data_IF_591158381702
#
_entry.id   IF_591158381702
#
_cell.length_a   1.000
_cell.length_b   1.000
_cell.length_c   1.000
_cell.angle_alpha   90.00
_cell.angle_beta   90.00
_cell.angle_gamma   90.00
#
_symmetry.space_group_name_H-M   'P 1'
#
loop_
_entity.id
_entity.type
_entity.pdbx_description
1 polymer ?
#
# COMPACT_ATOMS: atom_id res chain seq x y z
N UNK A 1 -6.07 -32.93 -5.89
CA UNK A 1 -5.65 -31.45 -5.33
C UNK A 1 -5.76 -30.36 -6.46
N UNK A 2 -6.05 -29.47 -6.34
CA UNK A 2 -6.09 -28.66 -7.66
C UNK A 2 -4.94 -27.94 -8.10
N UNK A 3 -4.31 -28.06 -9.07
CA UNK A 3 -2.79 -27.91 -9.71
C UNK A 3 -3.49 -25.98 -9.98
N UNK A 4 -4.43 -25.24 -10.22
CA UNK A 4 -4.95 -24.32 -10.42
C UNK A 4 -5.54 -23.33 -9.33
N UNK A 5 -5.02 -21.95 -8.49
CA UNK A 5 -5.80 -21.22 -7.83
C UNK A 5 -7.32 -21.35 -7.78
N UNK A 6 -8.13 -21.46 -6.68
CA UNK A 6 -9.10 -20.81 -6.43
C UNK A 6 -9.28 -19.78 -7.18
N UNK A 7 -10.63 -19.58 -8.19
CA UNK A 7 -11.04 -17.96 -8.59
C UNK A 7 -12.14 -17.67 -7.61
N UNK A 8 -11.59 -16.64 -7.08
CA UNK A 8 -12.65 -16.15 -6.20
C UNK A 8 -13.78 -15.26 -6.87
N UNK A 9 -15.03 -15.50 -6.58
CA UNK A 9 -16.31 -15.49 -6.94
C UNK A 9 -16.59 -14.29 -5.88
N UNK A 10 -17.36 -13.36 -5.85
CA UNK A 10 -18.14 -12.45 -5.31
C UNK A 10 -18.68 -13.35 -3.56
N UNK A 11 -19.60 -14.30 -3.65
CA UNK A 11 -19.69 -15.01 -2.59
C UNK A 11 -18.59 -15.47 -1.70
N UNK A 12 -17.01 -15.71 -2.60
CA UNK A 12 -16.47 -15.97 -1.72
C UNK A 12 -15.84 -15.03 -1.20
N UNK A 13 -15.60 -13.46 -2.21
CA UNK A 13 -14.81 -12.65 -1.62
C UNK A 13 -15.59 -12.62 -0.62
N UNK A 14 -16.97 -11.73 -0.23
CA UNK A 14 -17.88 -11.58 0.98
C UNK A 14 -18.02 -12.17 2.30
N UNK A 15 -17.75 -13.50 1.97
CA UNK A 15 -17.45 -14.94 3.40
C UNK A 15 -15.64 -14.71 4.02
N UNK A 16 -14.64 -13.82 2.83
CA UNK A 16 -13.47 -13.93 3.41
C UNK A 16 -13.86 -11.80 4.01
N UNK A 17 -14.60 -11.21 3.63
CA UNK A 17 -14.67 -9.68 4.36
C UNK A 17 -15.21 -10.15 5.41
N UNK A 18 -16.46 -10.89 5.64
CA UNK A 18 -17.42 -11.00 6.87
C UNK A 18 -16.08 -11.74 7.99
N UNK A 19 -15.52 -12.63 7.62
CA UNK A 19 -15.06 -13.83 8.30
C UNK A 19 -13.80 -13.46 8.77
N UNK A 20 -12.86 -12.72 8.45
CA UNK A 20 -11.93 -12.33 8.06
C UNK A 20 -11.18 -11.37 8.31
N UNK A 21 -11.93 -10.33 7.91
CA UNK A 21 -11.70 -9.07 7.68
C UNK A 21 -12.83 -7.94 7.58
N UNK A 22 -14.11 -8.07 8.56
CA UNK A 22 -14.59 -8.10 8.73
C UNK A 22 -14.33 -5.74 8.98
N UNK A 23 -14.73 -4.87 8.81
CA UNK A 23 -14.42 -3.86 8.98
C UNK A 23 -15.53 -2.99 10.59
N UNK A 24 -14.43 -2.65 11.35
CA UNK A 24 -14.94 -1.96 12.15
C UNK A 24 -16.07 -0.61 11.57
N UNK A 25 -17.00 -0.28 12.93
CA UNK A 25 -17.46 0.99 12.58
C UNK A 25 -16.64 2.60 12.40
N UNK A 26 -15.33 2.49 12.72
CA UNK A 26 -14.61 3.64 12.06
C UNK A 26 -14.00 3.30 10.67
N UNK A 27 -13.59 2.34 9.96
CA UNK A 27 -13.21 2.52 8.75
C UNK A 27 -14.38 2.52 7.77
N UNK A 28 -15.62 1.88 8.35
CA UNK A 28 -16.97 2.43 7.38
C UNK A 28 -16.89 3.83 7.49
N UNK A 29 -17.30 4.53 8.62
CA UNK A 29 -17.30 6.29 8.91
C UNK A 29 -16.15 7.13 7.85
N UNK A 30 -14.65 6.57 8.35
CA UNK A 30 -14.41 7.00 7.59
C UNK A 30 -13.99 7.01 5.75
N UNK A 31 -14.68 5.49 5.60
CA UNK A 31 -15.02 5.74 3.99
C UNK A 31 -16.47 7.22 3.73
N UNK A 32 -17.22 6.56 4.66
CA UNK A 32 -18.66 7.39 4.60
C UNK A 32 -18.13 9.15 4.42
N UNK A 33 -16.95 9.72 5.69
CA UNK A 33 -16.65 10.75 5.21
C UNK A 33 -16.23 11.04 4.39
N UNK A 34 -15.04 10.23 3.52
CA UNK A 34 -14.20 10.77 2.65
C UNK A 34 -14.80 11.00 1.21
N UNK A 35 -16.26 10.30 1.20
CA UNK A 35 -17.25 10.29 -0.16
C UNK A 35 -17.58 11.31 -0.16
N UNK A 36 -18.45 11.76 1.20
CA UNK A 36 -18.73 13.49 1.97
C UNK A 36 -18.10 14.05 1.55
N UNK A 37 -17.27 14.37 1.57
CA UNK A 37 -15.85 15.25 1.74
C UNK A 37 -15.10 15.21 0.24
N UNK A 38 -15.61 14.61 -1.08
CA UNK A 38 -15.57 14.68 -2.25
C UNK A 38 -13.97 14.15 -2.90
N UNK A 39 -13.48 12.66 -1.72
CA UNK A 39 -12.71 11.86 -2.08
C UNK A 39 -13.18 10.65 -2.62
N UNK A 40 -12.89 9.94 -3.98
CA UNK A 40 -13.04 8.93 -4.25
C UNK A 40 -13.16 7.65 -3.63
N UNK A 41 -13.94 6.74 -3.16
CA UNK A 41 -13.41 5.73 -2.48
C UNK A 41 -13.04 4.24 -3.34
N UNK A 42 -11.27 4.27 -3.61
CA UNK A 42 -10.87 3.88 -4.64
C UNK A 42 -9.11 3.01 -3.96
N UNK A 43 -9.87 2.96 -2.70
CA UNK A 43 -8.86 2.40 -1.57
C UNK A 43 -8.49 0.39 -1.55
N UNK A 44 -7.66 -0.05 -0.95
CA UNK A 44 -7.35 -1.43 -0.66
C UNK A 44 -8.62 -2.07 -0.10
N UNK A 45 -8.65 -3.53 -0.60
CA UNK A 45 -9.93 -4.17 -0.10
C UNK A 45 -9.80 -4.22 1.22
N UNK A 46 -10.82 -5.01 2.09
CA UNK A 46 -10.25 -4.96 3.66
C UNK A 46 -9.58 -6.49 4.06
N UNK A 47 -9.21 -7.17 2.99
CA UNK A 47 -8.87 -8.28 3.21
C UNK A 47 -7.10 -7.77 2.76
N UNK A 48 -6.91 -7.10 2.01
CA UNK A 48 -5.59 -6.10 1.52
C UNK A 48 -4.96 -5.71 2.67
N UNK A 49 -6.02 -4.89 3.46
CA UNK A 49 -5.75 -4.27 5.05
C UNK A 49 -5.97 -5.11 5.67
N UNK A 50 -6.55 -6.16 6.35
CA UNK A 50 -5.82 -7.33 6.92
C UNK A 50 -4.79 -7.81 7.07
N UNK A 51 -4.12 -8.31 5.22
CA UNK A 51 -3.28 -9.10 5.27
C UNK A 51 -1.84 -8.20 5.32
N UNK A 52 -2.08 -6.76 5.08
CA UNK A 52 -0.90 -5.64 6.07
C UNK A 52 -0.79 -5.43 7.12
N UNK A 53 -1.84 -5.59 7.84
CA UNK A 53 -2.04 -5.67 9.63
C UNK A 53 -0.83 -7.29 9.50
N UNK A 54 -1.40 -8.45 9.39
CA UNK A 54 -1.08 -9.83 9.51
C UNK A 54 0.88 -9.71 9.34
N UNK A 55 0.92 -9.34 8.12
CA UNK A 55 2.09 -9.19 7.63
C UNK A 55 3.11 -8.10 8.60
N UNK A 56 2.80 -6.90 8.77
CA UNK A 56 3.29 -5.91 9.54
C UNK A 56 3.76 -6.36 10.87
N UNK A 57 2.88 -7.46 11.26
CA UNK A 57 2.88 -7.82 12.82
C UNK A 57 4.19 -9.03 12.97
N UNK A 58 4.11 -9.68 12.01
CA UNK A 58 4.83 -11.00 11.54
C UNK A 58 6.34 -10.62 11.68
N UNK A 59 6.87 -9.68 10.84
CA UNK A 59 7.91 -9.28 10.66
C UNK A 59 8.38 -7.86 11.78
N UNK A 60 7.12 -8.00 12.83
CA UNK A 60 7.69 -7.06 13.91
C UNK A 60 8.38 -5.17 13.68
N UNK A 61 6.94 -5.04 12.35
CA UNK A 61 7.45 -3.84 11.68
C UNK A 61 7.27 -2.71 12.83
N UNK A 62 7.71 -1.48 12.66
CA UNK A 62 8.14 -0.10 13.59
C UNK A 62 8.08 1.03 12.79
N UNK A 63 8.65 1.27 11.92
CA UNK A 63 8.88 2.37 10.37
C UNK A 63 8.02 1.86 9.09
N UNK A 64 6.86 2.47 8.94
CA UNK A 64 6.77 2.16 7.87
C UNK A 64 6.47 3.65 6.89
N UNK A 65 6.77 3.63 5.54
CA UNK A 65 6.17 4.56 4.86
C UNK A 65 5.16 4.35 3.67
N UNK A 66 4.29 4.88 3.85
CA UNK A 66 3.24 4.76 1.93
C UNK A 66 3.38 5.73 1.82
N UNK A 67 3.06 5.45 0.09
CA UNK A 67 3.59 6.47 -1.07
C UNK A 67 2.03 6.21 -2.03
N UNK A 68 1.17 7.52 -1.37
CA UNK A 68 0.14 7.57 -1.76
C UNK A 68 -1.04 7.17 -0.91
N UNK A 69 -1.80 8.06 -0.38
CA UNK A 69 -2.41 7.40 0.76
C UNK A 69 -3.90 7.98 0.98
N UNK A 70 -4.21 8.76 -0.46
CA UNK A 70 -5.79 9.33 -0.28
C UNK A 70 -6.59 9.68 0.09
N UNK A 71 -7.14 8.91 1.36
CA UNK A 71 -8.46 9.18 2.18
C UNK A 71 -7.48 8.38 3.57
N UNK A 72 -6.37 8.03 3.87
CA UNK A 72 -5.57 7.52 5.14
C UNK A 72 -6.19 5.89 5.44
N UNK A 73 -6.98 5.14 4.62
CA UNK A 73 -7.68 4.07 5.00
C UNK A 73 -6.37 3.19 5.21
N UNK A 74 -5.14 2.99 4.19
CA UNK A 74 -4.24 1.53 4.59
C UNK A 74 -3.60 1.91 5.69
N UNK A 75 -2.94 3.51 5.84
CA UNK A 75 -2.56 3.70 6.51
C UNK A 75 -2.62 3.94 8.17
N UNK A 76 -4.34 3.86 8.15
CA UNK A 76 -4.76 3.74 9.76
C UNK A 76 -4.77 2.20 9.88
N UNK A 77 -4.87 1.52 9.41
CA UNK A 77 -5.27 -0.41 9.36
C UNK A 77 -3.61 -0.33 9.71
N UNK A 78 -2.12 0.20 8.90
CA UNK A 78 -1.27 -0.14 9.37
C UNK A 78 -0.89 0.19 10.58
N UNK A 79 -0.90 1.40 10.89
CA UNK A 79 -0.48 2.28 12.13
C UNK A 79 -1.33 1.20 13.41
N UNK A 80 -2.44 0.76 13.54
CA UNK A 80 -2.61 -0.10 13.94
C UNK A 80 -2.03 -1.50 14.54
N UNK A 81 -1.44 -2.13 13.52
CA UNK A 81 -0.62 -3.30 13.80
C UNK A 81 0.82 -2.76 14.15
N UNK A 82 0.87 -1.51 14.58
CA UNK A 82 2.75 -1.58 14.77
C UNK A 82 2.36 -1.33 16.09
N UNK A 83 3.47 -1.20 16.95
CA UNK A 83 3.48 -0.60 18.24
C UNK A 83 3.74 0.37 18.75
N UNK A 84 3.54 0.58 19.86
CA UNK A 84 3.01 1.68 20.68
C UNK A 84 3.97 3.03 20.27
N UNK A 85 5.21 2.80 20.02
CA UNK A 85 6.27 3.61 19.36
C UNK A 85 6.20 3.59 17.99
N UNK A 86 5.79 2.90 17.28
CA UNK A 86 5.42 2.97 15.94
C UNK A 86 4.90 3.46 15.06
N UNK A 87 5.73 3.76 13.58
CA UNK A 87 5.51 5.09 12.49
C UNK A 87 4.75 4.48 11.56
N UNK A 88 3.80 5.53 10.56
CA UNK A 88 3.48 5.41 9.13
C UNK A 88 3.61 7.00 9.05
N UNK A 89 4.53 7.11 7.74
CA UNK A 89 4.49 8.13 6.91
C UNK A 89 4.08 8.11 5.93
N UNK A 90 3.06 8.84 5.63
CA UNK A 90 1.96 8.90 4.45
C UNK A 90 2.66 10.03 3.77
N UNK A 91 2.52 9.91 2.66
CA UNK A 91 3.01 10.61 1.52
C UNK A 91 1.57 11.19 0.56
N UNK A 92 0.69 12.00 0.97
CA UNK A 92 -0.16 12.53 -0.20
C UNK A 92 0.12 13.94 -0.69
N UNK A 93 0.23 13.50 -2.20
CA UNK A 93 0.25 14.77 -3.42
C UNK A 93 -1.13 16.03 -3.02
N UNK A 94 -2.29 15.46 -3.07
CA UNK A 94 -3.35 16.56 -3.03
C UNK A 94 -3.49 16.86 -1.54
N UNK A 95 -3.01 18.41 -1.30
CA UNK A 95 -3.35 19.12 -0.11
C UNK A 95 -4.93 18.88 0.38
N UNK A 96 -5.37 18.83 0.08
CA UNK A 96 -7.20 18.77 0.14
C UNK A 96 -7.35 17.03 1.19
N UNK A 97 -6.57 16.26 0.39
CA UNK A 97 -6.55 14.99 0.92
C UNK A 97 -5.69 14.60 2.08
N UNK A 98 -4.62 15.49 2.39
CA UNK A 98 -3.83 15.15 3.19
C UNK A 98 -4.31 16.29 4.46
N UNK A 99 -4.73 17.00 4.29
CA UNK A 99 -6.07 18.21 5.15
C UNK A 99 -6.87 16.98 5.97
N UNK A 100 -7.84 16.07 5.13
CA UNK A 100 -8.52 15.09 5.55
C UNK A 100 -7.72 14.23 6.26
N UNK A 101 -6.73 12.96 6.02
CA UNK A 101 -6.50 12.72 6.80
C UNK A 101 -5.93 13.00 7.94
N UNK A 102 -5.24 14.07 7.77
CA UNK A 102 -4.74 14.96 9.10
C UNK A 102 -5.69 15.15 10.18
N UNK A 103 -7.24 15.40 9.72
CA UNK A 103 -8.27 15.45 10.47
C UNK A 103 -8.62 14.12 11.04
N UNK A 104 -8.98 12.86 10.51
CA UNK A 104 -9.37 11.70 10.61
C UNK A 104 -8.35 10.61 11.58
N UNK A 105 -6.75 11.32 11.63
CA UNK A 105 -5.73 10.89 12.32
C UNK A 105 -5.65 11.00 13.45
N UNK A 106 -6.49 12.70 13.72
CA UNK A 106 -6.64 12.93 14.84
C UNK A 106 -7.72 13.33 15.97
N UNK A 107 -8.83 12.48 15.30
CA UNK A 107 -9.86 12.21 15.39
C UNK A 107 -9.68 10.82 16.27
N UNK A 108 -9.27 10.27 15.80
CA UNK A 108 -8.90 8.80 15.84
C UNK A 108 -7.92 8.82 17.08
N UNK A 109 -7.13 9.59 17.69
CA UNK A 109 -6.09 9.28 18.39
C UNK A 109 -4.52 9.04 17.88
N UNK A 110 -4.21 8.56 16.53
CA UNK A 110 -3.69 8.33 16.16
C UNK A 110 -2.18 8.93 15.51
N UNK A 111 -2.12 10.66 16.15
CA UNK A 111 -1.88 11.49 15.66
C UNK A 111 0.01 11.18 16.08
N UNK A 112 0.24 10.14 17.12
CA UNK A 112 1.44 9.61 17.62
C UNK A 112 1.82 9.02 16.15
N UNK A 113 1.65 8.13 15.98
CA UNK A 113 1.78 6.92 15.16
C UNK A 113 1.70 7.33 13.57
N UNK A 114 1.05 8.37 12.76
CA UNK A 114 0.75 8.61 11.62
C UNK A 114 1.36 9.87 11.87
N UNK A 115 2.03 10.35 10.93
CA UNK A 115 2.52 11.36 9.95
C UNK A 115 2.03 11.54 8.75
N UNK A 116 1.60 12.56 8.40
CA UNK A 116 1.00 13.15 7.07
C UNK A 116 1.69 14.02 6.15
N UNK A 117 2.53 14.17 5.40
CA UNK A 117 3.50 14.75 4.73
C UNK A 117 2.85 15.32 2.95
N UNK A 118 2.18 16.65 3.48
CA UNK A 118 1.67 16.84 1.50
C UNK A 118 3.05 17.12 0.45
N UNK A 119 3.58 16.34 -0.04
CA UNK A 119 4.47 16.25 -1.30
C UNK A 119 4.38 15.54 -2.03
N UNK A 120 4.82 15.65 -3.58
CA UNK A 120 5.40 15.14 -4.52
C UNK A 120 6.37 13.66 -3.75
N UNK A 121 5.89 12.54 -4.31
CA UNK A 121 6.64 10.76 -3.48
C UNK A 121 8.16 11.23 -3.82
N UNK A 122 8.36 11.36 -5.19
CA UNK A 122 10.05 11.57 -5.63
C UNK A 122 10.54 12.41 -4.85
N UNK A 123 10.20 13.52 -4.40
CA UNK A 123 10.42 14.71 -4.16
C UNK A 123 11.04 14.71 -2.95
N UNK A 124 10.04 14.18 -2.33
CA UNK A 124 10.47 13.86 -0.80
C UNK A 124 11.58 12.80 -0.61
N UNK A 125 11.38 11.58 -1.45
CA UNK A 125 11.95 10.71 -1.41
C UNK A 125 13.72 10.79 -1.69
N UNK A 126 14.00 11.82 -2.56
CA UNK A 126 15.20 12.49 -2.82
C UNK A 126 16.35 13.01 -1.76
N UNK A 127 15.54 13.82 -0.64
CA UNK A 127 15.80 14.55 0.40
C UNK A 127 15.94 13.35 1.54
N UNK A 128 14.95 12.58 1.76
CA UNK A 128 14.58 11.98 3.19
C UNK A 128 15.55 11.15 3.30
N UNK A 129 16.07 11.47 4.62
CA UNK A 129 17.42 10.44 5.22
C UNK A 129 16.94 10.82 7.10
N UNK A 130 16.50 10.15 6.84
CA UNK A 130 16.03 9.39 8.48
C UNK A 130 17.56 8.90 9.26
N UNK A 131 17.17 8.69 10.65
CA UNK A 131 18.31 8.06 11.56
C UNK A 131 18.03 6.96 11.96
N UNK A 132 16.92 6.42 11.68
CA UNK A 132 16.05 5.12 11.34
C UNK A 132 16.14 4.28 9.97
N UNK A 133 16.31 3.27 9.96
CA UNK A 133 15.43 2.47 8.32
C UNK A 133 14.30 1.94 8.36
N UNK A 134 14.02 1.94 7.02
CA UNK A 134 11.93 1.63 6.99
C UNK A 134 11.68 -0.15 7.25
N UNK A 135 11.49 -0.33 7.88
CA UNK A 135 10.68 -2.05 7.77
C UNK A 135 9.61 -2.60 6.57
N UNK A 136 8.62 -1.70 6.27
CA UNK A 136 8.08 -1.49 5.49
C UNK A 136 7.83 0.06 4.33
N UNK A 137 7.74 -0.34 2.94
CA UNK A 137 7.34 0.74 2.02
C UNK A 137 6.00 -0.09 1.60
N UNK A 138 5.34 0.71 1.29
CA UNK A 138 4.03 0.54 1.06
C UNK A 138 3.62 1.63 -0.75
N UNK A 139 3.39 0.83 -1.76
CA UNK A 139 3.37 1.81 -2.69
C UNK A 139 2.12 1.69 -3.62
N UNK A 140 1.32 2.96 -3.43
CA UNK A 140 -0.14 2.74 -3.70
C UNK A 140 -0.55 4.44 -4.45
N UNK A 141 -0.01 4.76 -5.62
CA UNK A 141 0.27 6.50 -6.13
C UNK A 141 0.12 6.03 -7.45
N UNK A 142 1.18 7.28 -8.13
CA UNK A 142 1.17 7.15 -9.95
C UNK A 142 1.91 5.66 -10.42
N UNK A 143 0.93 4.89 -10.95
CA UNK A 143 1.77 3.46 -11.54
C UNK A 143 3.29 3.85 -12.56
N UNK A 144 3.59 5.28 -13.25
CA UNK A 144 4.27 5.85 -13.77
C UNK A 144 5.76 5.51 -13.02
N UNK A 145 5.43 5.99 -11.75
CA UNK A 145 6.59 6.20 -11.13
C UNK A 145 6.99 5.17 -10.16
N UNK A 146 6.15 3.99 -10.04
CA UNK A 146 6.93 3.11 -9.35
C UNK A 146 7.86 2.23 -9.45
N UNK A 147 8.74 2.20 -10.72
CA UNK A 147 10.24 1.79 -10.54
C UNK A 147 10.95 2.47 -10.04
N UNK A 148 10.79 3.87 -10.37
CA UNK A 148 11.28 5.16 -9.26
C UNK A 148 11.48 5.64 -8.10
N UNK A 149 10.25 5.21 -7.46
CA UNK A 149 9.20 4.65 -5.87
C UNK A 149 10.48 3.98 -5.50
N UNK A 150 10.44 2.52 -5.97
CA UNK A 150 11.36 1.30 -5.99
C UNK A 150 12.95 1.91 -5.65
N UNK A 151 13.24 2.81 -6.75
CA UNK A 151 14.84 2.79 -6.74
C UNK A 151 15.11 3.75 -5.29
N UNK A 152 14.55 4.88 -5.45
CA UNK A 152 14.52 5.89 -4.04
C UNK A 152 14.40 4.76 -2.86
N UNK A 153 13.42 4.25 -2.75
CA UNK A 153 13.35 3.53 -1.12
C UNK A 153 13.95 2.46 -1.11
N UNK A 154 14.45 1.68 -1.76
CA UNK A 154 15.30 0.54 -1.59
C UNK A 154 16.38 1.01 -0.70
N UNK A 155 17.46 1.85 -0.53
CA UNK A 155 18.14 2.25 0.28
C UNK A 155 17.76 2.51 1.68
N UNK A 156 16.58 2.90 1.97
CA UNK A 156 15.62 3.64 2.57
C UNK A 156 15.36 2.19 4.32
N UNK A 157 15.21 0.97 2.95
CA UNK A 157 14.68 -0.10 3.52
C UNK A 157 15.92 -0.78 4.40
N UNK A 158 15.31 -1.30 5.68
CA UNK A 158 16.16 -2.46 6.15
C UNK A 158 16.63 -3.46 5.29
N UNK A 159 17.69 -4.19 6.03
CA UNK A 159 18.02 -5.89 5.48
C UNK A 159 16.76 -6.50 6.06
N UNK A 160 16.12 -7.46 5.39
CA UNK A 160 14.57 -8.15 5.60
C UNK A 160 13.44 -7.40 5.68
N UNK A 161 13.67 -6.17 5.42
CA UNK A 161 12.83 -4.77 5.42
C UNK A 161 12.06 -5.26 4.00
N UNK A 162 10.55 -4.84 3.92
CA UNK A 162 9.75 -5.33 2.59
C UNK A 162 9.15 -3.53 1.47
N UNK A 163 9.45 -3.99 0.31
CA UNK A 163 8.58 -3.82 -0.45
C UNK A 163 7.28 -3.86 -1.04
N UNK A 164 6.71 -3.34 -0.93
CA UNK A 164 5.14 -4.08 -1.24
C UNK A 164 4.16 -2.53 -2.33
N UNK A 165 4.04 -3.14 -3.14
CA UNK A 165 3.22 -2.21 -4.31
C UNK A 165 2.06 -2.90 -4.28
N UNK A 166 0.93 -2.21 -4.35
CA UNK A 166 -0.70 -2.36 -5.21
C UNK A 166 -0.65 -2.69 -6.39
N UNK A 167 -1.51 -3.09 -7.14
CA UNK A 167 -2.24 -3.22 -8.32
C UNK A 167 -1.27 -4.02 -9.33
N UNK A 168 -0.35 -4.96 -8.92
CA UNK A 168 0.56 -5.91 -9.44
C UNK A 168 -0.18 -6.60 -10.66
N UNK A 169 -1.07 -6.74 -10.68
CA UNK A 169 -2.22 -7.50 -11.87
C UNK A 169 -2.87 -6.46 -12.74
N UNK A 170 -2.52 -5.25 -12.54
CA UNK A 170 -2.87 -3.95 -13.30
C UNK A 170 -4.23 -4.68 -13.95
N UNK A 171 -5.15 -4.42 -13.03
CA UNK A 171 -6.48 -4.74 -13.30
C UNK A 171 -6.76 -5.67 -14.28
N UNK A 172 -6.29 -6.91 -14.00
CA UNK A 172 -6.63 -7.97 -14.52
C UNK A 172 -6.04 -7.90 -15.69
N UNK A 173 -5.16 -6.84 -16.31
CA UNK A 173 -4.49 -6.55 -18.06
C UNK A 173 -3.31 -6.95 -17.74
N UNK A 174 -2.29 -7.52 -16.79
CA UNK A 174 -0.98 -7.45 -16.41
C UNK A 174 -0.40 -8.88 -17.41
N UNK A 175 -1.22 -9.40 -18.01
CA UNK A 175 -0.53 -10.42 -19.13
C UNK A 175 -0.79 -10.15 -20.69
N UNK A 176 -1.62 -9.04 -20.53
CA UNK A 176 -1.56 -8.37 -21.99
C UNK A 176 -0.59 -7.69 -22.52
N UNK A 177 -0.29 -7.77 -23.94
CA UNK A 177 1.28 -7.48 -24.41
C UNK A 177 0.76 -6.47 -24.70
N UNK A 178 -0.10 -5.72 -25.27
CA UNK A 178 -0.37 -4.62 -25.45
C UNK A 178 -2.05 -4.35 -25.74
N UNK A 179 -1.87 -3.61 -24.00
CA UNK A 179 -3.29 -3.44 -23.14
C UNK A 179 -3.92 -2.64 -23.92
N UNK A 180 -5.45 -2.14 -23.72
CA UNK A 180 -6.20 -1.20 -24.46
C UNK A 180 -6.76 -0.17 -23.58
N UNK A 181 -6.95 -1.20 -22.01
CA UNK A 181 -7.46 -0.58 -21.23
C UNK A 181 -6.20 0.39 -20.50
N UNK A 182 -6.28 1.73 -19.73
CA UNK A 182 -4.84 2.22 -19.69
C UNK A 182 -3.77 1.71 -20.13
N UNK A 183 -3.55 1.60 -21.14
CA UNK A 183 -2.19 1.20 -21.43
C UNK A 183 -0.88 1.85 -20.86
N UNK A 184 -0.68 3.55 -20.83
CA UNK A 184 0.07 3.40 -19.89
C UNK A 184 0.70 3.01 -18.25
N UNK A 185 -0.06 2.74 -18.16
CA UNK A 185 -0.72 2.63 -16.16
C UNK A 185 -0.27 0.70 -16.44
N UNK A 186 -0.72 0.02 -17.20
CA UNK A 186 -0.45 -1.18 -17.89
C UNK A 186 1.09 -1.84 -17.35
N UNK A 187 1.24 -0.62 -19.04
CA UNK A 187 2.94 -1.13 -19.24
C UNK A 187 3.87 -0.71 -18.27
N UNK A 188 3.69 0.36 -17.65
CA UNK A 188 4.28 0.67 -16.29
C UNK A 188 4.64 -0.14 -15.15
N UNK A 189 3.14 -0.70 -14.69
CA UNK A 189 3.37 -2.08 -13.76
C UNK A 189 4.25 -3.52 -14.22
N UNK A 190 3.85 -3.32 -15.73
CA UNK A 190 4.33 -4.27 -16.42
C UNK A 190 5.94 -4.60 -16.05
N UNK A 191 6.41 -3.21 -16.32
CA UNK A 191 8.27 -2.93 -16.36
C UNK A 191 8.50 -2.83 -14.82
N UNK A 192 7.90 -2.48 -13.75
CA UNK A 192 7.97 -2.31 -12.60
C UNK A 192 7.83 -3.63 -11.76
N UNK A 193 6.84 -4.36 -12.45
CA UNK A 193 7.20 -6.15 -11.76
C UNK A 193 8.19 -6.81 -12.02
N UNK A 194 8.97 -6.51 -14.05
CA UNK A 194 10.19 -7.26 -14.31
C UNK A 194 10.99 -6.57 -13.51
N UNK A 195 11.30 -5.14 -13.37
CA UNK A 195 12.40 -4.50 -12.20
C UNK A 195 12.51 -5.35 -11.14
N UNK A 196 11.71 -5.30 -10.35
CA UNK A 196 11.52 -6.35 -9.10
C UNK A 196 11.86 -7.53 -8.82
N UNK A 197 11.50 -8.54 -10.14
CA UNK A 197 11.62 -10.36 -9.95
C UNK A 197 13.30 -9.87 -10.38
N UNK A 198 13.81 -9.05 -11.61
CA UNK A 198 15.55 -8.83 -11.90
C UNK A 198 16.10 -8.68 -10.79
N UNK A 199 15.52 -8.01 -9.78
CA UNK A 199 16.54 -6.60 -9.01
C UNK A 199 17.15 -7.88 -8.11
N UNK A 200 18.76 -8.02 -7.93
CA UNK A 200 19.36 -8.88 -7.09
C UNK A 200 19.21 -8.55 -5.63
N UNK A 201 18.71 -7.29 -5.44
CA UNK A 201 18.65 -7.13 -4.46
C UNK A 201 17.31 -7.47 -3.09
N UNK A 202 16.25 -8.34 -4.07
CA UNK A 202 15.17 -8.57 -3.47
C UNK A 202 14.88 -9.99 -3.82
N UNK A 203 14.32 -10.92 -2.54
CA UNK A 203 13.70 -12.04 -2.73
C UNK A 203 12.47 -11.86 -3.25
N UNK A 204 11.66 -11.72 -4.15
CA UNK A 204 10.12 -11.28 -4.38
C UNK A 204 9.31 -12.29 -5.18
N UNK A 205 8.15 -11.65 -4.52
CA UNK A 205 6.70 -12.57 -5.41
C UNK A 205 5.82 -12.04 -5.75
N UNK A 206 4.80 -12.00 -5.96
CA UNK A 206 3.73 -11.70 -6.21
C UNK A 206 2.42 -12.33 -5.53
N UNK A 207 1.32 -11.47 -4.84
CA UNK A 207 -0.08 -12.11 -3.83
C UNK A 207 -0.84 -11.68 -4.73
N UNK A 208 -1.84 -12.97 -5.12
CA UNK A 208 -2.92 -12.64 -5.86
C UNK A 208 -3.94 -12.08 -5.22
N UNK A 209 -4.03 -11.31 -3.97
CA UNK A 209 -5.49 -10.31 -2.98
C UNK A 209 -5.30 -9.32 -4.18
N UNK A 210 -6.73 -8.62 -3.78
CA UNK A 210 -7.23 -7.55 -4.37
C UNK A 210 -6.94 -7.46 -5.91
N UNK A 211 -6.23 -6.61 -6.49
CA UNK A 211 -5.87 -6.14 -7.54
C UNK A 211 -3.91 -6.72 -7.74
N UNK A 212 -3.45 -7.40 -6.82
CA UNK A 212 -2.41 -8.28 -6.78
C UNK A 212 -1.96 -7.15 -5.85
N UNK A 213 -0.23 -8.20 -5.23
CA UNK A 213 0.33 -6.99 -4.07
C UNK A 213 2.17 -7.55 -4.87
N UNK A 214 2.74 -6.57 -5.07
CA UNK A 214 4.26 -7.23 -5.54
C UNK A 214 5.08 -6.93 -3.96
N UNK A 215 5.83 -8.13 -3.81
CA UNK A 215 6.44 -7.93 -2.74
C UNK A 215 7.49 -8.44 -2.99
N UNK A 216 8.44 -7.46 -2.51
CA UNK A 216 9.87 -7.82 -2.53
C UNK A 216 10.51 -7.55 -0.82
N UNK A 217 10.93 -8.60 -0.64
CA UNK A 217 12.19 -8.93 0.80
C UNK A 217 13.69 -8.38 0.05
N UNK A 218 13.71 -7.42 1.02
CA UNK A 218 15.47 -6.93 0.86
C UNK A 218 16.82 -8.03 1.17
N UNK A 219 17.34 -8.45 0.89
CA UNK A 219 18.19 -9.45 1.08
C UNK A 219 19.75 -8.75 1.75
#
# INVERSE_FOLDING_TARGET
MSSRPTFITDEIFNYLCENFSAEDSTLENLKKEAIAYGIPEICISPEQGKFLQFFLRSINAKYVLEIGSLFGYSAIMMAEALPDDGKVICLEIFKKNADFITEQVAKLGLSQKIEVITMDAVKFLQDFKPDYELDFVFIDADKKAYSKYMELSTPLLRKGGILCADNALAFGHIAEPNPKNEPGNVKAIQQYNLNLISNPKYFSCLVTMGDGMAMGYKL
#
